data_IF_456501387888
#
_entry.id   IF_456501387888
#
_cell.length_a   1.000
_cell.length_b   1.000
_cell.length_c   1.000
_cell.angle_alpha   90.00
_cell.angle_beta   90.00
_cell.angle_gamma   90.00
#
_symmetry.space_group_name_H-M   'P 1'
#
loop_
_entity.id
_entity.type
_entity.pdbx_description
1 polymer ?
#
# COMPACT_ATOMS: atom_id res chain seq x y z
N UNK A 1 15.85 8.44 -3.17
CA UNK A 1 14.55 8.70 -2.80
C UNK A 1 14.89 8.76 -0.86
N UNK A 2 13.86 9.43 -0.12
CA UNK A 2 13.85 9.50 1.51
C UNK A 2 12.26 9.61 1.69
N UNK A 3 12.84 9.02 3.16
CA UNK A 3 11.00 8.87 3.98
C UNK A 3 11.76 10.27 5.13
N UNK A 4 10.70 10.37 5.62
CA UNK A 4 10.09 11.87 6.20
C UNK A 4 9.15 11.16 7.29
N UNK A 5 9.50 11.81 8.83
CA UNK A 5 8.06 11.92 9.76
C UNK A 5 7.63 13.41 9.58
N UNK A 6 6.74 13.73 9.80
CA UNK A 6 6.27 15.05 10.11
C UNK A 6 5.77 15.18 11.26
N UNK A 7 6.53 15.87 12.71
CA UNK A 7 5.52 15.66 13.96
C UNK A 7 4.39 16.48 13.59
N UNK A 8 3.73 16.43 15.09
CA UNK A 8 2.46 17.65 15.09
C UNK A 8 3.08 18.98 15.12
N UNK A 9 4.14 19.30 15.83
CA UNK A 9 4.67 20.60 15.51
C UNK A 9 5.13 21.00 14.06
N UNK A 10 5.04 20.03 13.08
CA UNK A 10 5.80 20.53 11.56
C UNK A 10 7.24 20.13 12.20
N UNK A 11 7.83 19.49 12.40
CA UNK A 11 9.03 19.39 12.54
C UNK A 11 9.66 17.82 11.98
N UNK A 12 10.39 18.36 10.73
CA UNK A 12 10.52 16.67 9.80
C UNK A 12 12.08 16.52 9.95
N UNK A 13 11.70 15.09 10.49
CA UNK A 13 12.68 14.35 11.01
C UNK A 13 12.94 12.77 9.78
N UNK A 14 13.95 12.79 8.92
CA UNK A 14 14.49 11.59 8.11
C UNK A 14 14.85 10.41 8.88
N UNK A 15 13.71 9.39 8.65
CA UNK A 15 13.59 8.04 8.90
C UNK A 15 14.42 7.05 8.04
N UNK A 16 14.32 7.33 6.94
CA UNK A 16 14.63 6.54 6.13
C UNK A 16 15.55 7.18 4.56
N UNK A 17 16.46 6.50 4.07
CA UNK A 17 17.27 6.59 3.08
C UNK A 17 17.94 5.69 1.65
N UNK A 18 18.07 6.28 0.88
CA UNK A 18 18.34 5.08 -0.19
C UNK A 18 17.28 4.12 -1.00
N UNK A 19 16.32 4.43 -0.89
CA UNK A 19 15.18 3.94 -2.08
C UNK A 19 15.00 4.69 -2.62
N UNK A 20 14.72 4.19 -4.30
CA UNK A 20 14.80 4.58 -5.45
C UNK A 20 12.93 4.86 -5.31
N UNK A 21 12.22 4.45 -4.99
CA UNK A 21 10.35 4.46 -4.99
C UNK A 21 10.14 3.88 -4.14
N UNK A 22 10.09 4.97 -2.87
CA UNK A 22 9.42 4.74 -1.64
C UNK A 22 7.75 4.59 -1.68
N UNK A 23 7.24 3.18 -1.34
CA UNK A 23 5.53 2.92 -1.58
C UNK A 23 5.42 1.96 -0.46
N UNK A 24 4.04 1.54 -0.51
CA UNK A 24 3.22 0.36 0.41
C UNK A 24 3.49 0.85 1.51
N UNK A 25 3.60 1.71 2.04
CA UNK A 25 3.52 2.58 3.57
C UNK A 25 2.20 2.36 4.33
N UNK A 26 2.38 1.12 5.42
CA UNK A 26 1.00 1.05 6.04
C UNK A 26 1.45 0.13 7.66
N UNK A 27 0.56 0.34 8.55
CA UNK A 27 0.77 0.17 9.89
C UNK A 27 -0.04 -0.90 10.62
N UNK A 28 -0.02 -2.29 11.36
CA UNK A 28 -0.64 -2.77 11.85
C UNK A 28 -1.88 -2.19 12.73
N UNK A 29 -2.91 -3.29 13.28
CA UNK A 29 -3.82 -2.81 13.89
C UNK A 29 -3.24 -2.28 15.24
N UNK A 30 -2.45 -2.78 15.82
CA UNK A 30 -2.03 -2.14 17.33
C UNK A 30 -0.52 -1.37 16.98
N UNK A 31 -0.57 -0.63 16.06
CA UNK A 31 0.97 0.21 15.40
C UNK A 31 2.35 -0.38 15.97
N UNK A 32 2.55 -1.22 16.49
CA UNK A 32 3.40 -2.07 16.68
C UNK A 32 4.53 -2.83 15.22
N UNK A 33 4.08 -2.07 14.25
CA UNK A 33 4.77 -2.52 13.12
C UNK A 33 4.26 -1.82 11.89
N UNK A 34 5.59 -1.51 11.50
CA UNK A 34 5.27 -0.38 9.69
C UNK A 34 5.72 -1.04 8.93
N UNK A 35 5.10 -1.15 7.88
CA UNK A 35 5.14 -1.60 6.33
C UNK A 35 5.58 -0.66 5.46
N UNK A 36 6.90 -1.08 4.81
CA UNK A 36 7.12 0.22 3.97
C UNK A 36 7.85 -0.86 2.01
N UNK A 37 7.98 -0.07 1.19
CA UNK A 37 8.75 -0.96 0.11
C UNK A 37 9.48 0.17 -0.73
N UNK A 38 10.23 -0.22 -1.78
CA UNK A 38 10.85 0.23 -2.45
C UNK A 38 10.20 -0.36 -3.82
N UNK A 39 9.38 0.35 -4.23
CA UNK A 39 8.47 -0.58 -5.52
C UNK A 39 9.75 -0.89 -6.87
N UNK A 40 11.10 -0.45 -6.72
CA UNK A 40 12.04 -0.76 -7.41
C UNK A 40 13.05 -2.39 -7.20
N UNK A 41 12.83 -2.61 -5.78
CA UNK A 41 13.09 -4.06 -5.22
C UNK A 41 11.75 -4.75 -5.25
N UNK A 42 10.74 -4.51 -5.14
CA UNK A 42 9.56 -4.88 -5.00
C UNK A 42 9.42 -6.09 -3.71
N UNK A 43 10.75 -5.63 -2.88
CA UNK A 43 10.32 -6.52 -1.16
C UNK A 43 9.23 -5.42 -0.30
N UNK A 44 8.49 -5.90 0.43
CA UNK A 44 8.52 -5.51 1.55
C UNK A 44 8.68 -5.89 2.69
N UNK A 45 8.71 -4.10 3.42
CA UNK A 45 10.06 -4.36 4.48
C UNK A 45 8.79 -4.46 5.79
N UNK A 46 8.88 -5.20 6.77
CA UNK A 46 8.60 -4.58 8.05
C UNK A 46 9.51 -4.26 9.39
N UNK A 47 9.06 -3.61 9.67
CA UNK A 47 9.81 -2.69 11.35
C UNK A 47 8.94 -2.83 12.37
N UNK A 48 9.67 -3.14 13.25
CA UNK A 48 9.51 -2.80 14.90
C UNK A 48 8.92 -1.33 14.62
N UNK A 49 8.13 -0.88 14.95
CA UNK A 49 7.32 0.35 14.99
C UNK A 49 7.23 0.79 16.86
N UNK A 50 7.88 1.65 17.10
CA UNK A 50 7.32 2.21 18.64
C UNK A 50 6.37 3.99 18.40
N UNK A 51 5.21 3.62 18.46
CA UNK A 51 4.57 4.26 18.76
C UNK A 51 4.77 6.02 19.16
N UNK A 52 4.89 5.95 20.38
CA UNK A 52 5.37 7.15 21.28
C UNK A 52 6.55 7.85 20.61
N UNK A 53 8.07 7.12 20.31
CA UNK A 53 9.24 8.20 19.73
C UNK A 53 8.60 8.11 18.15
N UNK A 54 8.06 7.01 17.51
CA UNK A 54 7.79 7.16 15.60
C UNK A 54 9.56 6.51 15.60
N UNK A 55 9.85 5.96 16.22
CA UNK A 55 11.45 4.92 15.28
C UNK A 55 11.21 3.57 15.24
N UNK A 56 11.79 3.67 14.22
CA UNK A 56 11.81 2.31 13.35
C UNK A 56 12.67 1.25 13.83
N UNK A 57 12.74 0.21 14.45
CA UNK A 57 13.50 -0.77 14.86
C UNK A 57 13.68 -1.93 13.68
N UNK A 58 14.56 -2.63 14.03
CA UNK A 58 14.68 -4.45 13.56
C UNK A 58 13.54 -4.47 12.38
N UNK A 59 14.70 -4.55 11.05
CA UNK A 59 14.03 -4.36 9.76
C UNK A 59 13.74 -6.07 9.33
N UNK A 60 12.59 -6.33 8.78
CA UNK A 60 12.43 -7.86 8.52
C UNK A 60 12.33 -7.82 6.51
N UNK A 61 12.84 -8.75 5.75
CA UNK A 61 11.94 -9.24 4.88
C UNK A 61 10.42 -9.87 5.22
N UNK A 62 9.31 -9.03 4.43
CA UNK A 62 7.99 -9.63 4.81
C UNK A 62 7.54 -10.11 3.76
N UNK A 63 7.81 -9.87 2.43
CA UNK A 63 7.14 -10.16 1.54
C UNK A 63 7.79 -10.05 -0.06
N UNK A 64 8.40 -10.93 -0.50
CA UNK A 64 9.02 -10.47 -2.15
C UNK A 64 8.02 -10.75 -3.57
N UNK A 65 7.72 -9.98 -4.22
CA UNK A 65 6.67 -9.77 -5.43
C UNK A 65 7.44 -10.20 -6.53
N UNK A 66 7.32 -10.95 -7.19
CA UNK A 66 7.89 -11.32 -8.82
C UNK A 66 7.59 -10.24 -9.79
N UNK A 67 8.08 -9.37 -10.06
CA UNK A 67 8.31 -8.15 -10.48
C UNK A 67 7.46 -8.44 -11.85
N UNK A 68 8.12 -9.18 -12.93
CA UNK A 68 7.61 -9.80 -13.85
C UNK A 68 6.55 -10.35 -14.28
N UNK A 69 5.80 -10.94 -13.06
CA UNK A 69 4.62 -11.56 -13.24
C UNK A 69 3.57 -10.71 -12.57
N UNK A 70 3.92 -9.86 -11.37
CA UNK A 70 3.16 -9.15 -10.68
C UNK A 70 3.37 -7.58 -10.54
N UNK A 71 3.43 -7.07 -11.48
CA UNK A 71 3.56 -5.43 -11.28
C UNK A 71 4.58 -5.35 -10.32
N UNK A 72 4.56 -3.38 -10.58
CA UNK A 72 5.41 -2.92 -8.95
C UNK A 72 4.64 -2.77 -7.74
N UNK A 73 5.21 -2.84 -6.71
CA UNK A 73 4.33 -2.68 -5.40
C UNK A 73 4.15 -0.71 -5.71
N UNK A 74 2.61 -0.26 -5.57
CA UNK A 74 2.72 1.08 -5.44
C UNK A 74 2.17 1.11 -3.99
N UNK A 75 0.69 1.80 -3.92
CA UNK A 75 0.47 2.10 -2.48
C UNK A 75 -0.55 1.02 -1.20
N UNK A 76 -0.82 0.52 -0.60
CA UNK A 76 -1.01 0.24 0.34
C UNK A 76 -2.09 0.15 1.51
N UNK A 77 -2.54 -0.82 2.03
CA UNK A 77 -3.53 -0.50 3.29
C UNK A 77 -3.36 -1.56 4.45
N UNK A 78 -4.24 -1.54 5.66
CA UNK A 78 -3.80 -2.80 6.20
C UNK A 78 -5.76 -3.05 6.45
N UNK A 79 -6.06 -4.50 6.96
CA UNK A 79 -7.15 -4.66 7.26
C UNK A 79 -6.85 -5.34 9.24
N UNK A 80 -8.10 -4.88 9.83
CA UNK A 80 -8.42 -5.72 11.17
C UNK A 80 -8.20 -6.93 11.51
N UNK A 81 -7.57 -7.76 10.62
CA UNK A 81 -6.60 -9.21 11.05
C UNK A 81 -5.27 -8.94 10.64
N UNK A 82 -4.69 -8.08 10.42
CA UNK A 82 -2.88 -7.54 9.98
C UNK A 82 -3.01 -8.08 8.21
N UNK A 83 -4.12 -8.36 7.40
CA UNK A 83 -3.52 -8.22 6.26
C UNK A 83 -3.13 -7.01 5.78
N UNK A 84 -2.22 -7.33 5.06
CA UNK A 84 -1.39 -5.78 4.22
C UNK A 84 -1.59 -6.04 2.52
N UNK A 85 -2.64 -5.48 2.07
CA UNK A 85 -3.42 -5.28 0.77
C UNK A 85 -2.52 -4.06 -0.29
N UNK A 86 -1.75 -4.19 -1.22
CA UNK A 86 -0.86 -3.76 -1.81
C UNK A 86 -1.27 -3.58 -3.54
N UNK A 87 -1.35 -2.17 -4.01
CA UNK A 87 -1.97 -2.51 -5.70
C UNK A 87 -0.53 -2.74 -6.21
N UNK A 88 -0.94 -3.29 -7.33
CA UNK A 88 0.20 -3.48 -8.12
C UNK A 88 -0.10 -2.55 -9.02
N UNK A 89 0.88 -1.88 -9.39
CA UNK A 89 1.14 -1.12 -10.45
C UNK A 89 1.49 -1.85 -12.05
N UNK A 90 1.09 -1.83 -13.17
CA UNK A 90 1.26 -2.74 -14.06
C UNK A 90 0.72 -3.65 -13.60
N UNK A 91 0.30 -4.39 -13.00
CA UNK A 91 -0.34 -5.30 -13.07
C UNK A 91 -1.25 -6.26 -12.50
N UNK A 92 -2.55 -4.76 -12.80
CA UNK A 92 -4.16 -5.27 -12.82
C UNK A 92 -4.65 -5.87 -11.67
N UNK A 93 -4.12 -5.31 -10.37
CA UNK A 93 -4.78 -6.31 -9.44
C UNK A 93 -4.12 -5.83 -7.85
N UNK A 94 -5.21 -5.79 -7.03
CA UNK A 94 -4.73 -5.67 -5.64
C UNK A 94 -4.44 -7.85 -5.46
N UNK A 95 -3.36 -7.17 -4.39
CA UNK A 95 -3.54 -8.46 -3.34
C UNK A 95 -3.55 -8.82 -1.62
N UNK A 96 -3.89 -9.56 -1.44
CA UNK A 96 -3.52 -9.43 0.13
C UNK A 96 -2.29 -10.62 0.99
N UNK A 97 -1.47 -10.04 1.58
CA UNK A 97 -0.26 -10.84 2.23
C UNK A 97 -1.29 -11.10 3.66
N UNK A 98 -1.01 -12.26 4.06
CA UNK A 98 -1.40 -12.34 5.24
C UNK A 98 -0.17 -12.03 6.37
N UNK A 99 -0.26 -11.66 7.81
CA UNK A 99 0.08 -11.44 8.83
C UNK A 99 1.60 -12.58 8.68
N UNK A 100 1.27 -13.73 8.48
CA UNK A 100 2.47 -14.72 8.56
C UNK A 100 3.48 -14.60 7.30
N UNK A 101 2.83 -13.67 6.17
CA UNK A 101 3.72 -13.59 4.87
C UNK A 101 3.45 -14.45 4.05
N UNK A 102 1.87 -15.05 3.69
CA UNK A 102 1.53 -15.62 2.72
C UNK A 102 0.50 -14.75 1.91
N UNK A 103 0.68 -15.35 0.49
CA UNK A 103 -0.45 -14.55 -0.31
C UNK A 103 -1.40 -15.28 0.22
N UNK A 104 -2.50 -14.24 0.40
CA UNK A 104 -3.95 -14.90 0.88
C UNK A 104 -4.88 -14.44 0.12
N UNK A 105 -5.15 -13.42 -0.70
CA UNK A 105 -5.90 -13.10 -1.67
C UNK A 105 -5.83 -12.60 -2.94
N UNK A 106 -6.17 -12.48 -4.17
CA UNK A 106 -6.08 -11.71 -5.55
C UNK A 106 -7.47 -11.46 -5.93
N UNK A 107 -7.02 -9.86 -5.96
CA UNK A 107 -8.45 -9.09 -6.94
C UNK A 107 -7.88 -8.74 -8.44
N UNK A 108 -8.50 -9.36 -9.33
CA UNK A 108 -8.05 -8.50 -10.51
C UNK A 108 -9.18 -7.36 -10.56
N UNK A 109 -8.31 -6.31 -11.18
CA UNK A 109 -9.27 -4.72 -11.28
C UNK A 109 -9.34 -4.56 -13.27
N UNK A 110 -9.99 -3.96 -13.15
CA UNK A 110 -10.23 -3.49 -15.08
C UNK A 110 -9.32 -2.20 -15.54
N UNK A 111 -8.12 -1.92 -14.54
CA UNK A 111 -7.66 -0.89 -14.80
C UNK A 111 -5.72 -1.22 -14.66
N UNK A 112 -4.99 -1.47 -15.64
CA UNK A 112 -3.40 -1.90 -15.10
C UNK A 112 -2.68 -1.15 -14.61
N UNK A 113 -2.85 -0.16 -13.65
CA UNK A 113 -2.35 0.71 -13.28
C UNK A 113 -2.94 1.03 -11.62
N UNK A 114 -3.45 0.72 -10.87
CA UNK A 114 -3.86 0.84 -9.43
C UNK A 114 -2.77 1.29 -8.66
N UNK A 115 -3.05 2.16 -8.29
CA UNK A 115 -1.91 2.80 -7.32
C UNK A 115 -2.11 2.88 -5.43
N UNK A 116 -3.33 3.18 -4.95
CA UNK A 116 -3.59 3.41 -3.65
C UNK A 116 -4.67 2.97 -3.09
N UNK A 117 -4.72 1.51 -2.33
CA UNK A 117 -6.43 0.95 -1.80
C UNK A 117 -6.01 2.00 -0.31
N UNK A 118 -7.73 2.09 -0.16
CA UNK A 118 -8.04 2.96 1.35
C UNK A 118 -9.20 1.84 1.64
N UNK A 119 -9.59 1.40 3.08
CA UNK A 119 -10.98 1.30 3.45
C UNK A 119 -11.77 2.54 3.81
N UNK A 120 -12.66 2.17 3.04
CA UNK A 120 -13.99 3.06 3.21
C UNK A 120 -15.33 2.73 3.99
N UNK A 121 -16.04 3.54 4.02
CA UNK A 121 -17.27 3.09 3.82
C UNK A 121 -17.43 3.28 5.66
N UNK A 122 -19.38 2.99 6.30
CA UNK A 122 -19.38 2.84 7.56
C UNK A 122 -19.01 1.75 8.18
N UNK A 123 -18.84 0.68 7.69
CA UNK A 123 -18.31 -0.40 8.58
C UNK A 123 -16.68 -0.82 7.86
N UNK A 124 -15.98 -0.17 7.15
CA UNK A 124 -14.71 0.18 6.45
C UNK A 124 -14.64 -1.39 5.84
N UNK A 125 -15.56 -1.63 4.75
CA UNK A 125 -15.51 -3.01 3.81
C UNK A 125 -15.99 -2.71 2.65
N UNK A 126 -15.32 -1.13 2.11
CA UNK A 126 -15.35 -0.90 1.14
C UNK A 126 -13.77 -0.68 0.69
N UNK A 127 -13.42 -0.84 -0.32
CA UNK A 127 -12.16 -0.39 -0.40
C UNK A 127 -12.47 0.30 -1.45
N UNK A 128 -11.71 1.44 -1.67
CA UNK A 128 -11.39 2.81 -2.86
C UNK A 128 -10.18 2.43 -3.06
N UNK A 129 -9.94 2.61 -4.41
CA UNK A 129 -8.79 2.35 -5.47
C UNK A 129 -8.48 3.30 -6.23
N UNK A 130 -7.49 4.17 -6.21
CA UNK A 130 -6.78 4.97 -7.28
C UNK A 130 -6.68 4.51 -8.28
N UNK A 131 -6.53 4.90 -9.65
CA UNK A 131 -5.36 4.18 -10.65
C UNK A 131 -4.77 5.61 -11.38
N UNK A 132 -3.83 5.18 -12.13
CA UNK A 132 -2.79 6.24 -12.93
C UNK A 132 -3.61 5.62 -14.34
N UNK A 133 -3.36 6.87 -15.29
CA UNK A 133 -3.51 6.07 -16.73
C UNK A 133 -1.92 6.85 -17.87
N UNK A 134 -0.67 6.33 -16.74
CA UNK A 134 0.24 7.11 -17.36
C UNK A 134 1.11 6.34 -18.16
N UNK A 135 1.52 6.89 -19.94
CA UNK A 135 2.00 5.98 -20.82
C UNK A 135 0.91 5.14 -21.18
N UNK A 136 -0.33 5.22 -20.99
CA UNK A 136 -1.31 4.54 -21.85
C UNK A 136 -1.45 5.31 -22.84
N UNK A 137 -2.07 4.37 -24.25
CA UNK A 137 -2.36 4.85 -25.63
C UNK A 137 -3.98 4.83 -26.00
N UNK A 138 -4.07 4.90 -26.81
CA UNK A 138 -5.54 4.85 -26.98
C UNK A 138 -6.22 3.68 -27.36
N UNK A 139 -5.48 2.48 -27.64
CA UNK A 139 -5.88 1.02 -27.44
C UNK A 139 -5.89 0.85 -25.68
N UNK A 140 -5.17 1.55 -25.36
CA UNK A 140 -5.46 1.12 -23.78
C UNK A 140 -6.57 1.15 -23.57
N UNK A 141 -7.04 3.28 -23.80
CA UNK A 141 -8.45 3.39 -23.35
C UNK A 141 -9.55 2.53 -23.39
N UNK A 142 -9.08 2.44 -24.27
CA UNK A 142 -10.74 1.83 -24.95
C UNK A 142 -10.79 0.47 -24.30
N UNK A 143 -10.05 -0.52 -23.63
CA UNK A 143 -9.58 -1.64 -22.99
C UNK A 143 -9.99 -1.37 -21.78
N UNK A 144 -9.34 0.01 -21.11
CA UNK A 144 -9.60 -0.08 -19.97
C UNK A 144 -10.21 1.68 -19.51
N UNK A 145 -11.32 1.57 -19.80
CA UNK A 145 -12.09 3.05 -19.79
C UNK A 145 -11.93 3.32 -18.28
N UNK A 146 -11.86 2.44 -17.15
CA UNK A 146 -11.31 3.46 -16.02
C UNK A 146 -10.09 3.78 -15.59
N UNK A 147 -9.29 3.99 -16.33
CA UNK A 147 -7.99 3.96 -16.33
C UNK A 147 -7.64 5.51 -15.85
N UNK A 148 -7.25 6.23 -14.85
CA UNK A 148 -7.41 7.52 -14.13
C UNK A 148 -8.27 7.44 -13.20
N UNK A 149 -9.59 6.85 -13.06
CA UNK A 149 -10.43 6.86 -12.37
C UNK A 149 -10.63 6.31 -10.79
N UNK A 150 -11.24 6.37 -9.71
CA UNK A 150 -11.52 6.00 -8.80
C UNK A 150 -12.21 4.87 -8.56
N UNK A 151 -11.84 3.48 -8.22
CA UNK A 151 -12.92 2.47 -8.23
C UNK A 151 -13.07 2.17 -6.52
N UNK A 152 -14.08 1.19 -6.30
CA UNK A 152 -14.79 0.89 -5.44
C UNK A 152 -14.92 -0.77 -5.37
N UNK A 153 -14.91 -1.31 -4.65
CA UNK A 153 -15.47 -3.15 -4.03
C UNK A 153 -15.43 -2.97 -3.30
N UNK A 154 -16.25 -3.91 -2.33
CA UNK A 154 -16.76 -4.75 -0.96
C UNK A 154 -15.25 -5.77 -0.96
N UNK A 155 -15.29 -5.47 0.16
CA UNK A 155 -14.55 -6.69 1.01
C UNK A 155 -14.88 -7.51 2.05
N UNK A 156 -14.41 -8.44 2.32
CA UNK A 156 -15.46 -9.79 3.14
C UNK A 156 -14.14 -9.10 4.78
N UNK A 157 -13.71 -8.26 4.75
CA UNK A 157 -12.78 -7.97 5.85
C UNK A 157 -12.96 -6.70 6.40
N UNK A 158 -12.55 -6.37 7.32
CA UNK A 158 -12.64 -5.03 7.77
C UNK A 158 -11.08 -4.21 7.57
N UNK A 159 -11.26 -3.10 6.92
CA UNK A 159 -10.00 -2.04 7.07
C UNK A 159 -9.40 -1.53 8.82
N UNK A 160 -8.73 -1.19 8.52
CA UNK A 160 -8.01 -0.45 9.85
C UNK A 160 -8.11 0.78 9.38
N UNK A 161 -8.15 1.82 10.32
CA UNK A 161 -8.78 3.12 10.34
C UNK A 161 -7.55 3.89 10.31
N UNK A 162 -8.03 5.14 9.43
CA UNK A 162 -6.48 5.93 9.22
C UNK A 162 -6.71 6.74 9.92
N UNK A 163 -5.42 7.66 10.65
CA UNK A 163 -5.47 8.58 11.61
C UNK A 163 -5.32 9.73 10.80
N UNK A 164 -6.15 10.81 11.02
CA UNK A 164 -5.77 11.69 10.63
C UNK A 164 -4.84 12.71 11.05
N UNK A 165 -3.58 13.68 10.96
CA UNK A 165 -2.82 13.77 10.89
C UNK A 165 -3.56 15.31 12.19
N UNK A 166 -2.77 15.47 13.15
CA UNK A 166 -3.59 16.97 13.89
C UNK A 166 -2.28 17.47 14.35
N UNK A 167 -1.21 18.05 13.47
CA UNK A 167 -0.88 19.48 13.53
C UNK A 167 -1.11 20.76 13.00
#
# INVERSE_FOLDING_TARGET
MQVFRIDPDLTVTKIRSKYRIPNGLAWNPDNSVMYHTDTRTNVVRSYKFDLASGECMVEREFYLFDRDKTGGVDGAAMDMKGGYWAALYGGRKLIRVSPDGNLDAEILLPVSQPTMPVFGGPDLKTMFITSAYQNLDNGDFMSQPFAGGLLAISVNVQGHHVYPFRG
#
